data_IF_542125545786
#
_entry.id   IF_542125545786
#
_cell.length_a   1.000
_cell.length_b   1.000
_cell.length_c   1.000
_cell.angle_alpha   90.00
_cell.angle_beta   90.00
_cell.angle_gamma   90.00
#
_symmetry.space_group_name_H-M   'P 1'
#
loop_
_entity.id
_entity.type
_entity.pdbx_description
1 polymer ?
#
# COMPACT_ATOMS: atom_id res chain seq x y z
N UNK A 1 51.94 -11.92 -117.77
CA UNK A 1 52.41 -12.48 -116.15
C UNK A 1 52.16 -11.17 -115.19
N UNK A 2 51.54 -11.78 -113.68
CA UNK A 2 51.28 -11.00 -112.88
C UNK A 2 50.28 -9.66 -112.81
N UNK A 3 49.59 -8.93 -111.99
CA UNK A 3 49.20 -9.55 -110.68
C UNK A 3 48.10 -8.39 -110.47
N UNK A 4 46.60 -8.60 -109.77
CA UNK A 4 46.36 -9.43 -108.54
C UNK A 4 44.47 -9.47 -108.03
N UNK A 5 44.33 -10.31 -107.22
CA UNK A 5 42.85 -10.57 -107.04
C UNK A 5 42.53 -9.10 -105.86
N UNK A 6 41.35 -8.73 -105.75
CA UNK A 6 40.95 -7.87 -104.77
C UNK A 6 38.82 -8.46 -104.55
N UNK A 7 39.18 -9.00 -103.98
CA UNK A 7 37.46 -9.68 -103.52
C UNK A 7 36.75 -8.34 -102.38
N UNK A 8 35.81 -7.60 -102.82
CA UNK A 8 35.19 -6.38 -101.70
C UNK A 8 33.65 -7.23 -101.08
N UNK A 9 34.37 -7.53 -99.65
CA UNK A 9 33.41 -7.63 -98.40
C UNK A 9 32.67 -7.26 -97.86
N UNK A 10 31.24 -6.92 -97.99
CA UNK A 10 30.12 -6.13 -96.93
C UNK A 10 30.91 -5.27 -95.98
N UNK A 11 29.55 -4.44 -95.59
CA UNK A 11 29.28 -3.51 -94.24
C UNK A 11 27.44 -3.61 -94.43
N UNK A 12 27.26 -4.09 -93.70
CA UNK A 12 25.14 -4.19 -92.99
C UNK A 12 25.71 -2.96 -91.94
N UNK A 13 24.98 -1.70 -91.45
CA UNK A 13 24.85 -1.00 -90.54
C UNK A 13 24.22 -1.69 -89.22
N UNK A 14 25.41 -1.76 -88.33
CA UNK A 14 24.74 -1.92 -86.81
C UNK A 14 23.70 -1.26 -86.31
N UNK A 15 22.37 -2.13 -86.07
CA UNK A 15 21.68 -1.22 -84.85
C UNK A 15 21.74 -0.79 -83.90
N UNK A 16 21.84 0.70 -83.65
CA UNK A 16 22.45 1.47 -82.34
C UNK A 16 21.25 0.13 -81.24
N UNK A 17 21.21 -0.74 -80.22
CA UNK A 17 21.08 -0.94 -79.01
C UNK A 17 20.30 -0.08 -78.25
N UNK A 18 19.57 0.91 -78.26
CA UNK A 18 19.55 2.01 -77.31
C UNK A 18 19.74 1.23 -75.27
N UNK A 19 20.44 2.27 -74.77
CA UNK A 19 20.41 1.68 -73.10
C UNK A 19 18.89 1.72 -72.65
N UNK A 20 18.38 0.98 -71.77
CA UNK A 20 17.56 1.24 -71.14
C UNK A 20 17.48 2.35 -70.53
N UNK A 21 16.64 2.84 -70.09
CA UNK A 21 16.71 4.30 -69.21
C UNK A 21 16.64 3.99 -67.69
N UNK A 22 17.30 4.02 -66.68
CA UNK A 22 17.52 4.09 -65.27
C UNK A 22 16.39 4.69 -64.97
N UNK A 23 15.19 4.12 -64.13
CA UNK A 23 14.01 4.60 -63.27
C UNK A 23 14.45 5.75 -62.17
N UNK A 24 13.84 6.63 -62.16
CA UNK A 24 13.87 7.42 -61.28
C UNK A 24 14.26 7.73 -60.22
N UNK A 25 15.08 7.28 -59.02
CA UNK A 25 15.55 7.46 -57.91
C UNK A 25 14.25 7.82 -57.19
N UNK A 26 13.03 7.95 -56.68
CA UNK A 26 12.28 8.40 -56.35
C UNK A 26 12.66 9.13 -54.85
N UNK A 27 13.00 10.37 -54.80
CA UNK A 27 13.69 10.78 -53.42
C UNK A 27 12.81 10.50 -52.33
N UNK A 28 11.45 10.25 -52.37
CA UNK A 28 10.66 9.89 -51.18
C UNK A 28 10.77 8.71 -50.73
N UNK A 29 11.06 7.54 -51.17
CA UNK A 29 11.80 6.49 -50.33
C UNK A 29 12.98 6.57 -49.25
N UNK A 30 13.80 7.82 -49.38
CA UNK A 30 14.69 7.93 -48.73
C UNK A 30 14.27 8.34 -47.29
N UNK A 31 13.05 9.54 -47.62
CA UNK A 31 12.42 10.50 -46.64
C UNK A 31 11.43 9.66 -45.87
N UNK A 32 10.54 8.27 -46.34
CA UNK A 32 9.53 7.54 -45.77
C UNK A 32 10.98 6.55 -45.01
N UNK A 33 11.71 6.27 -45.20
CA UNK A 33 12.81 5.28 -44.36
C UNK A 33 13.29 6.22 -43.56
N UNK A 34 13.60 6.98 -43.35
CA UNK A 34 14.08 8.09 -42.17
C UNK A 34 12.79 8.25 -41.56
N UNK A 35 12.08 8.66 -41.71
CA UNK A 35 10.70 9.04 -40.78
C UNK A 35 10.29 7.36 -40.63
N UNK A 36 10.47 6.30 -41.03
CA UNK A 36 10.10 4.96 -39.96
C UNK A 36 11.27 4.47 -39.20
N UNK A 37 12.32 4.69 -39.49
CA UNK A 37 14.05 4.63 -38.11
C UNK A 37 13.37 5.31 -37.54
N UNK A 38 13.12 6.71 -37.58
CA UNK A 38 13.04 7.74 -36.15
C UNK A 38 11.77 7.17 -35.51
N UNK A 39 10.26 7.01 -36.08
CA UNK A 39 9.21 6.00 -35.26
C UNK A 39 9.54 5.25 -34.47
N UNK A 40 10.55 4.36 -35.12
CA UNK A 40 11.14 2.71 -34.46
C UNK A 40 11.87 3.56 -33.28
N UNK A 41 12.91 4.09 -33.42
CA UNK A 41 13.58 4.97 -32.40
C UNK A 41 12.71 5.39 -31.57
N UNK A 42 11.81 6.00 -31.90
CA UNK A 42 10.91 6.91 -30.44
C UNK A 42 10.09 5.71 -29.86
N UNK A 43 9.66 5.00 -30.80
CA UNK A 43 9.39 3.66 -30.30
C UNK A 43 10.07 2.59 -28.95
N UNK A 44 11.06 2.44 -29.57
CA UNK A 44 12.04 1.84 -28.26
C UNK A 44 12.59 3.10 -27.47
N UNK A 45 12.92 3.76 -27.76
CA UNK A 45 12.97 5.23 -26.41
C UNK A 45 11.85 5.19 -25.57
N UNK A 46 10.35 5.17 -25.78
CA UNK A 46 9.49 5.11 -25.46
C UNK A 46 9.27 4.01 -24.50
N UNK A 47 9.25 3.16 -25.05
CA UNK A 47 9.57 1.50 -24.67
C UNK A 47 10.39 1.00 -23.67
N UNK A 48 11.68 1.49 -24.07
CA UNK A 48 12.43 1.31 -22.49
C UNK A 48 12.39 2.13 -21.51
N UNK A 49 12.12 3.55 -21.40
CA UNK A 49 11.83 4.22 -20.51
C UNK A 49 10.55 3.86 -20.08
N UNK A 50 9.51 3.44 -20.61
CA UNK A 50 8.14 2.59 -19.84
C UNK A 50 8.94 1.54 -19.01
N UNK A 51 9.77 0.43 -19.65
CA UNK A 51 10.15 -0.56 -19.15
C UNK A 51 10.93 -0.08 -17.76
N UNK A 52 11.95 0.62 -17.45
CA UNK A 52 12.95 1.45 -16.89
C UNK A 52 12.49 2.07 -15.86
N UNK A 53 10.98 2.29 -16.41
CA UNK A 53 10.21 3.34 -14.75
C UNK A 53 9.28 2.02 -13.88
N UNK A 54 8.81 1.11 -15.16
CA UNK A 54 8.12 -0.22 -14.94
C UNK A 54 9.16 -0.54 -13.49
N UNK A 55 10.50 -1.11 -14.33
CA UNK A 55 11.37 -1.89 -13.39
C UNK A 55 12.02 -1.14 -11.74
N UNK A 56 12.04 0.16 -12.09
CA UNK A 56 12.11 0.81 -10.84
C UNK A 56 11.28 0.91 -9.72
N UNK A 57 10.24 1.09 -10.38
CA UNK A 57 9.08 0.76 -9.33
C UNK A 57 8.46 -0.24 -8.66
N UNK A 58 8.85 -1.64 -9.29
CA UNK A 58 8.66 -2.88 -8.83
C UNK A 58 9.77 -3.26 -7.83
N UNK A 59 11.05 -2.66 -8.16
CA UNK A 59 11.97 -2.83 -7.26
C UNK A 59 12.28 -2.57 -6.31
N UNK A 60 11.35 -1.78 -6.24
CA UNK A 60 11.34 -1.11 -4.43
C UNK A 60 10.54 -1.98 -3.80
N UNK A 61 9.65 -2.61 -4.22
CA UNK A 61 8.62 -3.55 -3.48
C UNK A 61 9.15 -4.42 -2.68
N UNK A 62 9.13 -4.81 -1.35
CA UNK A 62 9.55 -5.61 -0.64
C UNK A 62 8.52 -6.82 -0.37
N UNK A 63 8.49 -8.02 -0.71
CA UNK A 63 7.40 -9.03 -0.17
C UNK A 63 8.38 -9.73 1.66
N UNK A 64 7.13 -9.83 2.33
CA UNK A 64 7.34 -11.09 3.25
C UNK A 64 6.96 -12.01 2.95
N UNK A 65 7.04 -13.15 3.05
CA UNK A 65 6.80 -14.31 2.93
C UNK A 65 5.71 -14.91 4.08
N UNK A 66 4.40 -14.89 4.01
CA UNK A 66 4.12 -15.42 5.35
C UNK A 66 3.11 -16.44 5.41
N UNK A 67 3.24 -17.54 4.49
CA UNK A 67 2.85 -18.48 3.97
C UNK A 67 3.62 -19.74 5.35
N UNK A 68 5.37 -19.61 4.50
CA UNK A 68 5.89 -20.34 5.12
C UNK A 68 5.35 -20.18 6.60
N UNK A 69 5.98 -18.92 7.23
CA UNK A 69 5.75 -18.68 8.68
C UNK A 69 4.55 -18.68 9.61
N UNK A 70 3.28 -18.48 9.14
CA UNK A 70 1.71 -18.83 9.22
C UNK A 70 1.56 -20.39 9.48
N UNK A 71 1.95 -21.18 8.30
CA UNK A 71 2.12 -22.38 8.02
C UNK A 71 0.84 -22.72 8.24
N UNK A 72 -0.16 -23.95 7.63
CA UNK A 72 -1.15 -24.58 7.37
C UNK A 72 -2.46 -24.47 8.87
N UNK A 73 -1.85 -24.25 10.19
CA UNK A 73 -2.54 -24.29 10.06
C UNK A 73 -3.78 -22.07 11.53
N UNK A 74 -4.02 -22.07 9.91
CA UNK A 74 -5.11 -21.01 9.71
C UNK A 74 -6.30 -21.20 9.99
N UNK A 75 -7.16 -20.18 10.28
CA UNK A 75 -9.06 -20.14 9.79
C UNK A 75 -9.29 -20.32 8.36
N UNK A 76 -9.96 -20.99 8.56
CA UNK A 76 -10.93 -21.58 7.10
C UNK A 76 -11.11 -19.79 6.28
N UNK A 77 -11.08 -19.62 4.87
CA UNK A 77 -11.59 -18.95 4.22
C UNK A 77 -13.23 -19.78 3.84
N UNK A 78 -13.87 -18.80 4.37
CA UNK A 78 -15.48 -18.94 3.85
C UNK A 78 -15.69 -17.99 2.86
N UNK A 79 -15.99 -18.98 1.87
CA UNK A 79 -16.82 -18.89 0.68
C UNK A 79 -17.42 -17.09 0.31
N UNK A 80 -17.99 -17.15 1.52
CA UNK A 80 -18.60 -15.27 1.30
C UNK A 80 -17.77 -14.62 1.79
N UNK A 81 -16.54 -14.94 2.97
CA UNK A 81 -16.45 -13.66 3.54
C UNK A 81 -15.34 -12.78 3.06
N UNK A 82 -15.29 -12.12 1.71
CA UNK A 82 -14.83 -11.10 1.04
C UNK A 82 -13.19 -11.17 0.99
N UNK A 83 -12.13 -10.18 1.36
CA UNK A 83 -10.64 -10.14 1.48
C UNK A 83 -10.81 -9.41 2.74
N UNK A 84 -10.05 -9.40 3.22
CA UNK A 84 -9.29 -8.85 4.85
C UNK A 84 -7.29 -9.22 4.81
N UNK A 85 -7.10 -7.89 4.98
CA UNK A 85 -5.78 -6.95 5.12
C UNK A 85 -5.77 -6.70 6.52
N UNK A 86 -4.73 -7.42 6.91
CA UNK A 86 -3.96 -6.54 8.03
C UNK A 86 -3.08 -5.65 7.78
N UNK A 87 -3.41 -3.95 8.41
CA UNK A 87 -2.69 -3.01 7.79
C UNK A 87 -2.02 -2.68 9.65
N UNK A 88 -0.74 -2.34 9.23
CA UNK A 88 0.43 -1.85 10.46
C UNK A 88 0.78 -0.39 10.18
N UNK A 89 0.72 0.29 11.19
CA UNK A 89 2.20 1.57 11.50
C UNK A 89 2.49 0.96 12.26
N UNK A 90 4.09 1.12 11.64
CA UNK A 90 5.51 0.95 11.96
C UNK A 90 6.17 2.35 12.80
N UNK A 91 6.35 2.19 13.88
CA UNK A 91 7.27 3.12 14.40
C UNK A 91 8.78 2.31 14.46
N UNK A 92 9.36 1.96 13.25
CA UNK A 92 10.25 1.19 13.06
C UNK A 92 11.62 2.25 12.88
N UNK A 93 12.41 2.23 13.64
CA UNK A 93 13.57 3.81 14.26
C UNK A 93 14.62 2.94 13.36
N UNK A 94 14.82 2.50 12.23
CA UNK A 94 15.51 2.22 11.59
C UNK A 94 15.89 2.96 10.26
N UNK A 95 16.95 3.66 10.17
CA UNK A 95 17.30 4.37 8.46
C UNK A 95 16.96 5.78 9.06
N UNK A 96 16.12 6.25 8.38
CA UNK A 96 15.40 7.58 7.58
C UNK A 96 14.41 7.85 9.27
N UNK A 97 13.81 6.73 10.00
CA UNK A 97 12.92 6.93 10.93
C UNK A 97 13.82 7.40 12.48
N UNK A 98 14.97 7.48 12.28
CA UNK A 98 16.00 7.58 13.66
C UNK A 98 15.51 9.11 14.47
N UNK A 99 15.31 10.11 13.03
CA UNK A 99 15.30 11.46 13.93
C UNK A 99 13.81 11.86 14.54
N UNK A 100 12.79 10.70 14.07
CA UNK A 100 11.15 10.58 13.90
C UNK A 100 10.54 10.14 15.42
N UNK A 101 11.81 9.65 16.51
CA UNK A 101 11.47 8.82 17.42
C UNK A 101 12.07 9.97 18.73
N UNK A 102 11.50 10.55 19.16
CA UNK A 102 11.41 11.36 20.85
C UNK A 102 11.82 10.27 22.11
N UNK A 103 12.85 9.23 22.01
CA UNK A 103 12.89 7.69 22.90
C UNK A 103 14.19 7.47 22.42
N UNK A 104 14.82 7.13 23.77
CA UNK A 104 16.03 5.87 23.84
C UNK A 104 15.71 4.38 24.11
N UNK A 105 14.76 3.81 23.25
CA UNK A 105 14.39 2.24 23.25
C UNK A 105 14.94 1.80 21.66
N UNK A 106 15.48 0.77 21.69
CA UNK A 106 15.94 0.19 20.76
C UNK A 106 14.51 -0.69 20.12
N UNK A 107 14.32 -1.23 18.64
CA UNK A 107 13.03 -1.92 18.08
C UNK A 107 11.76 -1.35 17.74
N UNK A 108 11.53 -1.58 16.44
CA UNK A 108 10.61 -1.77 15.91
C UNK A 108 9.08 -1.79 16.92
N UNK A 109 7.58 -0.78 16.81
CA UNK A 109 6.56 -1.16 17.24
C UNK A 109 5.45 -0.93 16.17
N UNK A 110 4.54 -2.30 15.67
CA UNK A 110 3.36 -1.62 15.90
C UNK A 110 2.59 -0.98 16.37
N UNK A 111 2.50 0.82 16.31
CA UNK A 111 1.70 1.94 16.91
C UNK A 111 0.37 1.88 16.65
N UNK A 112 0.14 1.47 15.34
CA UNK A 112 -1.25 1.54 14.45
C UNK A 112 -1.51 0.17 14.61
N UNK A 113 -2.55 -0.47 14.07
CA UNK A 113 -2.86 -1.65 13.44
C UNK A 113 -4.39 -1.74 13.27
N UNK A 114 -4.81 -2.49 11.76
CA UNK A 114 -6.39 -2.18 11.53
C UNK A 114 -6.92 -3.51 10.94
N UNK A 115 -7.24 -4.08 10.79
CA UNK A 115 -8.29 -5.72 9.61
C UNK A 115 -9.32 -4.40 8.90
N UNK A 116 -8.69 -4.41 7.83
CA UNK A 116 -9.64 -4.29 6.76
C UNK A 116 -10.85 -5.09 6.04
N UNK A 117 -11.52 -5.34 6.48
CA UNK A 117 -12.43 -6.18 5.37
C UNK A 117 -13.59 -5.62 4.47
N UNK A 118 -13.02 -6.21 3.08
CA UNK A 118 -13.91 -5.96 2.62
C UNK A 118 -14.70 -6.64 1.40
N UNK A 119 -16.62 -7.09 1.57
CA UNK A 119 -17.00 -7.76 1.50
C UNK A 119 -17.42 -8.01 -0.34
N UNK A 120 -17.56 -9.07 -0.58
CA UNK A 120 -18.08 -9.52 -1.97
C UNK A 120 -18.68 -8.91 -2.47
N UNK A 121 -18.53 -8.16 -3.89
CA UNK A 121 -18.52 -7.23 -4.92
C UNK A 121 -18.18 -5.86 -4.23
N UNK A 122 -16.79 -5.87 -3.45
CA UNK A 122 -16.25 -4.61 -3.03
C UNK A 122 -16.80 -3.08 -3.27
N UNK A 123 -17.99 -3.04 -2.79
CA UNK A 123 -18.84 -1.83 -2.37
C UNK A 123 -18.74 -0.96 -1.19
N UNK A 124 -18.20 -1.83 0.19
CA UNK A 124 -18.06 -1.01 1.00
C UNK A 124 -16.82 -2.00 1.92
N UNK A 125 -16.04 -1.56 2.85
CA UNK A 125 -15.32 -1.91 3.55
C UNK A 125 -15.66 -1.24 5.03
N UNK A 126 -15.28 -2.42 6.04
CA UNK A 126 -15.05 -1.83 7.31
C UNK A 126 -13.40 -1.95 8.09
N UNK A 127 -13.13 -1.08 8.71
CA UNK A 127 -11.67 -1.49 8.84
C UNK A 127 -11.93 -1.46 10.86
N UNK A 128 -11.57 -2.69 11.47
CA UNK A 128 -11.41 -2.47 12.63
C UNK A 128 -10.46 -2.49 13.28
N UNK A 129 -9.98 -1.50 14.01
CA UNK A 129 -8.74 -0.72 14.91
C UNK A 129 -8.51 -1.77 15.97
N UNK A 130 -7.12 -2.43 16.37
CA UNK A 130 -7.26 -2.77 17.28
C UNK A 130 -5.72 -1.78 17.94
N UNK A 131 -6.53 -1.57 19.50
CA UNK A 131 -5.70 -0.76 20.34
C UNK A 131 -4.06 -1.62 20.93
N UNK A 132 -3.48 -0.91 20.52
CA UNK A 132 -2.08 -1.54 20.72
C UNK A 132 -1.75 -1.67 21.95
N UNK A 133 -2.18 -1.32 23.27
CA UNK A 133 -2.09 -2.03 24.47
C UNK A 133 -3.08 -3.32 25.12
N UNK A 134 -4.27 -3.61 24.21
CA UNK A 134 -4.97 -4.81 24.36
C UNK A 134 -3.77 -5.98 24.51
N UNK A 135 -4.20 -6.49 25.46
CA UNK A 135 -3.85 -7.61 25.65
C UNK A 135 -4.32 -8.89 25.32
N UNK A 136 -3.64 -9.37 24.04
CA UNK A 136 -3.80 -10.93 23.53
C UNK A 136 -3.13 -11.89 24.33
N UNK A 137 -3.29 -13.55 23.20
CA UNK A 137 -3.06 -14.46 23.36
C UNK A 137 -1.75 -14.85 22.16
N UNK A 138 -1.01 -14.75 22.14
CA UNK A 138 0.37 -14.76 21.05
C UNK A 138 0.32 -16.32 21.08
N UNK A 139 0.17 -16.91 19.59
CA UNK A 139 0.45 -17.94 19.34
C UNK A 139 2.40 -18.36 19.30
N UNK A 140 2.41 -19.88 19.70
CA UNK A 140 3.72 -19.91 19.25
C UNK A 140 4.36 -19.07 17.52
N UNK A 141 5.30 -18.75 17.31
CA UNK A 141 5.82 -17.74 16.15
C UNK A 141 7.63 -18.20 16.22
N UNK A 142 7.82 -18.09 14.82
CA UNK A 142 9.16 -18.71 14.45
C UNK A 142 9.55 -17.06 14.65
N UNK A 143 10.91 -17.03 14.52
CA UNK A 143 11.80 -15.48 13.71
C UNK A 143 12.53 -15.57 12.97
N UNK A 144 12.89 -14.58 12.30
CA UNK A 144 13.78 -14.76 11.46
C UNK A 144 14.95 -15.66 10.78
N UNK A 145 15.57 -15.77 12.44
CA UNK A 145 16.82 -16.35 13.00
C UNK A 145 16.10 -17.82 12.84
N UNK A 146 15.11 -18.54 12.36
CA UNK A 146 14.41 -19.77 12.74
C UNK A 146 14.25 -20.11 13.83
N UNK A 147 13.96 -19.52 14.98
CA UNK A 147 14.18 -19.86 16.49
C UNK A 147 12.62 -19.87 16.90
N UNK A 148 12.52 -20.83 17.81
CA UNK A 148 11.07 -20.53 17.71
C UNK A 148 10.73 -19.57 19.37
N UNK A 149 9.54 -18.84 19.14
CA UNK A 149 9.27 -18.52 20.26
C UNK A 149 7.61 -18.87 21.33
N UNK A 150 7.75 -19.49 22.25
CA UNK A 150 6.80 -20.03 22.87
C UNK A 150 5.48 -19.21 22.76
N UNK A 151 4.28 -19.91 22.90
CA UNK A 151 2.96 -19.15 23.04
C UNK A 151 2.96 -18.26 24.34
N UNK A 152 2.41 -17.28 24.46
CA UNK A 152 2.50 -16.01 25.63
C UNK A 152 0.67 -15.88 25.57
N UNK A 153 0.22 -16.02 26.82
CA UNK A 153 -1.18 -15.55 27.68
C UNK A 153 -0.76 -13.62 27.88
N UNK A 154 -1.63 -13.06 27.74
CA UNK A 154 -1.78 -11.82 28.46
C UNK A 154 -0.65 -10.81 27.90
N UNK A 155 0.25 -10.90 26.75
CA UNK A 155 0.84 -9.91 26.01
C UNK A 155 0.28 -8.71 25.50
N UNK A 156 0.85 -7.54 25.73
CA UNK A 156 0.45 -6.20 24.49
C UNK A 156 0.68 -6.32 22.82
N UNK A 157 -0.68 -6.39 22.63
CA UNK A 157 -0.19 -6.67 20.94
C UNK A 157 0.62 -5.64 20.17
N UNK A 158 1.10 -4.34 20.77
CA UNK A 158 2.07 -3.87 20.08
C UNK A 158 3.28 -4.68 20.18
N UNK A 159 3.91 -5.10 21.27
CA UNK A 159 5.03 -6.27 21.86
C UNK A 159 5.35 -7.22 20.60
N UNK A 160 4.20 -7.76 20.28
CA UNK A 160 4.19 -8.97 19.54
C UNK A 160 4.85 -8.98 18.31
N UNK A 161 4.36 -7.20 17.47
CA UNK A 161 5.46 -6.73 16.48
C UNK A 161 6.66 -6.48 16.82
N UNK A 162 7.43 -6.06 17.77
CA UNK A 162 9.05 -5.69 17.98
C UNK A 162 9.42 -7.09 18.40
N UNK A 163 8.88 -8.36 19.07
CA UNK A 163 9.40 -9.42 19.09
C UNK A 163 10.13 -10.75 18.37
N UNK A 164 8.61 -10.17 17.59
CA UNK A 164 8.31 -11.20 16.32
C UNK A 164 8.16 -11.53 15.03
N UNK A 165 8.15 -9.86 14.93
CA UNK A 165 7.63 -9.53 13.54
C UNK A 165 6.54 -9.81 12.56
N UNK A 166 6.36 -9.26 11.93
CA UNK A 166 4.50 -9.15 10.85
C UNK A 166 4.10 -10.43 10.91
N UNK A 167 4.75 -11.26 10.59
CA UNK A 167 3.87 -13.39 10.62
C UNK A 167 3.41 -13.27 12.02
N UNK A 168 3.67 -12.90 13.18
CA UNK A 168 3.38 -13.15 14.31
C UNK A 168 2.29 -12.23 14.49
N UNK A 169 2.21 -11.07 13.85
CA UNK A 169 1.03 -10.30 14.27
C UNK A 169 0.07 -10.89 13.43
N UNK A 170 -0.02 -11.32 12.15
CA UNK A 170 -1.01 -11.62 11.10
C UNK A 170 -1.22 -13.20 12.34
N UNK A 171 -0.56 -14.14 12.81
CA UNK A 171 -1.31 -14.86 13.44
C UNK A 171 -1.84 -14.84 14.52
N UNK A 172 -1.10 -13.94 15.79
CA UNK A 172 -2.10 -13.32 16.81
C UNK A 172 -3.35 -12.67 15.88
N UNK A 173 -3.70 -12.04 14.77
CA UNK A 173 -4.66 -11.89 14.52
C UNK A 173 -5.80 -12.77 14.08
N UNK A 174 -5.09 -13.56 13.28
CA UNK A 174 -6.16 -14.57 13.35
C UNK A 174 -6.54 -15.31 13.88
N UNK A 175 -5.94 -16.00 15.34
CA UNK A 175 -5.89 -16.49 16.81
C UNK A 175 -7.31 -16.01 17.50
N UNK A 176 -7.08 -14.23 17.75
CA UNK A 176 -8.06 -13.66 18.09
C UNK A 176 -9.23 -13.75 17.33
N UNK A 177 -9.23 -13.15 16.27
CA UNK A 177 -10.36 -12.83 15.58
C UNK A 177 -11.13 -14.74 14.85
N UNK A 178 -10.61 -15.32 14.23
CA UNK A 178 -10.79 -16.63 13.66
C UNK A 178 -11.04 -16.05 12.66
N UNK A 179 -11.25 -14.88 11.94
CA UNK A 179 -10.54 -14.40 10.82
C UNK A 179 -9.58 -14.85 9.74
N UNK A 180 -9.61 -15.04 8.56
CA UNK A 180 -8.33 -15.45 7.96
C UNK A 180 -8.19 -14.44 7.23
N UNK A 181 -6.98 -14.06 7.07
CA UNK A 181 -5.94 -12.53 6.84
C UNK A 181 -5.64 -13.32 5.20
N UNK A 182 -5.86 -12.04 4.57
CA UNK A 182 -5.29 -12.77 2.50
C UNK A 182 -4.30 -11.63 2.48
N UNK A 183 -4.18 -10.54 2.87
CA UNK A 183 -3.06 -10.16 2.80
C UNK A 183 -2.71 -9.12 3.77
N UNK A 184 -1.08 -8.72 3.85
CA UNK A 184 -0.60 -7.52 5.10
C UNK A 184 -0.13 -6.23 4.15
N UNK A 185 -0.20 -5.72 4.79
CA UNK A 185 0.52 -4.27 4.53
C UNK A 185 1.12 -3.63 6.03
N UNK A 186 2.64 -3.20 5.74
CA UNK A 186 3.10 -2.21 6.82
C UNK A 186 3.77 -1.00 6.28
N UNK A 187 3.68 0.23 6.44
CA UNK A 187 3.65 1.29 5.98
C UNK A 187 4.61 2.05 7.60
N UNK A 188 6.29 2.39 7.36
CA UNK A 188 6.25 2.76 8.42
C UNK A 188 6.28 4.44 8.38
N UNK A 189 7.08 5.27 9.43
CA UNK A 189 6.88 6.96 9.74
C UNK A 189 7.27 7.62 8.52
N UNK A 190 8.43 7.36 8.22
CA UNK A 190 9.34 8.19 6.61
C UNK A 190 8.16 7.52 5.73
N UNK A 191 7.45 6.04 5.10
CA UNK A 191 6.93 6.02 4.02
C UNK A 191 5.56 6.66 4.03
N UNK A 192 5.44 6.79 5.65
CA UNK A 192 3.67 7.77 5.56
C UNK A 192 4.19 9.10 5.25
N UNK A 193 4.75 9.54 5.78
CA UNK A 193 5.18 11.10 5.47
C UNK A 193 5.97 11.13 4.27
N UNK A 194 6.06 10.54 3.16
CA UNK A 194 6.69 10.44 1.62
C UNK A 194 5.14 10.41 1.10
N UNK A 195 4.12 9.39 1.58
CA UNK A 195 3.01 8.90 0.76
C UNK A 195 2.35 10.73 0.72
N UNK A 196 2.02 10.74 1.95
CA UNK A 196 1.45 12.48 2.26
C UNK A 196 1.77 13.11 1.40
N UNK A 197 3.16 13.75 1.25
CA UNK A 197 4.11 14.42 0.60
C UNK A 197 3.81 14.37 -1.05
N UNK A 198 3.18 13.49 -1.32
CA UNK A 198 3.63 13.13 -2.74
C UNK A 198 1.55 12.97 -3.35
N UNK A 199 1.26 12.47 -2.79
CA UNK A 199 -0.30 13.02 -2.82
C UNK A 199 -0.66 14.59 -2.68
N UNK A 200 0.29 15.38 -2.27
CA UNK A 200 0.08 16.77 -1.76
C UNK A 200 -0.53 17.20 -0.84
N UNK A 201 -0.52 16.32 0.30
CA UNK A 201 -0.80 16.62 1.78
C UNK A 201 -2.47 16.27 1.87
N UNK A 202 -3.36 16.07 3.14
CA UNK A 202 -3.96 15.37 3.79
C UNK A 202 -5.49 16.55 4.12
N UNK A 203 -6.18 17.05 3.67
CA UNK A 203 -6.94 17.79 4.41
C UNK A 203 -7.92 16.88 5.15
N UNK A 204 -8.08 17.56 6.75
CA UNK A 204 -8.47 17.67 7.63
C UNK A 204 -9.76 18.50 8.63
N UNK A 205 -10.78 17.78 8.78
CA UNK A 205 -11.16 19.08 9.80
C UNK A 205 -11.04 18.73 11.10
N UNK A 206 -10.70 19.98 11.94
CA UNK A 206 -10.77 19.23 13.49
C UNK A 206 -11.75 20.38 14.22
N UNK A 207 -12.99 20.29 15.00
CA UNK A 207 -13.99 21.09 15.63
C UNK A 207 -13.36 21.79 16.80
N UNK A 208 -12.06 21.37 16.92
CA UNK A 208 -12.01 22.02 18.71
C UNK A 208 -9.75 22.03 18.48
N UNK A 209 -9.40 22.97 19.10
CA UNK A 209 -7.91 23.32 18.69
C UNK A 209 -7.10 21.95 19.14
N UNK A 210 -6.43 21.60 18.71
CA UNK A 210 -5.56 20.68 18.97
C UNK A 210 -3.80 21.13 19.62
N UNK A 211 -3.25 20.86 20.50
CA UNK A 211 -1.86 21.44 21.06
C UNK A 211 -1.32 20.47 21.56
N UNK A 212 -0.43 19.53 20.68
CA UNK A 212 -0.09 18.40 21.63
C UNK A 212 1.78 18.32 21.79
N UNK A 213 2.32 18.92 22.30
CA UNK A 213 4.11 19.35 22.56
C UNK A 213 4.41 17.73 22.71
N UNK A 214 4.04 16.36 22.38
CA UNK A 214 4.63 15.22 22.63
C UNK A 214 4.62 15.09 21.14
N UNK A 215 3.80 14.92 20.24
CA UNK A 215 3.66 14.75 18.96
C UNK A 215 4.37 15.94 18.16
N UNK A 216 4.52 17.80 18.80
CA UNK A 216 4.46 18.78 18.04
C UNK A 216 3.48 18.97 16.96
N UNK A 217 2.12 18.56 17.39
CA UNK A 217 1.16 19.24 16.82
C UNK A 217 0.49 20.12 17.48
N UNK A 218 0.14 21.23 16.94
CA UNK A 218 -0.45 22.69 16.86
C UNK A 218 -1.58 22.75 15.85
N UNK A 219 -2.42 23.06 15.87
CA UNK A 219 -3.79 23.13 15.35
C UNK A 219 -4.66 24.09 15.55
N UNK A 220 -5.62 25.06 15.26
CA UNK A 220 -6.48 25.75 15.60
C UNK A 220 -7.85 24.84 15.24
N UNK A 221 -9.00 25.10 15.74
CA UNK A 221 -9.91 24.55 15.13
C UNK A 221 -10.02 24.97 13.78
N UNK A 222 -11.06 24.22 12.44
CA UNK A 222 -11.24 24.39 11.32
C UNK A 222 -10.42 23.48 10.20
N UNK A 223 -10.69 23.54 9.32
CA UNK A 223 -10.00 22.84 8.45
C UNK A 223 -8.72 23.11 7.92
N UNK A 224 -8.16 22.21 8.33
CA UNK A 224 -6.39 22.14 7.27
C UNK A 224 -6.03 21.26 6.65
N UNK A 225 -5.20 21.63 5.63
CA UNK A 225 -4.36 20.67 4.64
C UNK A 225 -3.06 20.44 4.97
N UNK A 226 -2.68 19.14 6.02
CA UNK A 226 -1.41 19.03 6.13
C UNK A 226 -0.78 17.92 5.57
N UNK A 227 0.49 18.82 5.65
CA UNK A 227 1.80 17.82 4.69
C UNK A 227 2.61 16.60 5.88
N UNK A 228 2.96 15.41 4.94
CA UNK A 228 3.41 14.62 5.60
C UNK A 228 3.96 14.11 7.33
N UNK A 229 4.37 15.58 7.88
CA UNK A 229 5.05 16.01 8.94
C UNK A 229 3.66 16.01 9.88
N UNK A 230 3.02 16.91 9.28
CA UNK A 230 2.03 17.95 10.19
C UNK A 230 1.08 16.75 10.08
N UNK A 231 0.76 15.23 9.31
CA UNK A 231 -0.06 13.96 9.65
C UNK A 231 0.59 13.03 10.01
N UNK A 232 1.70 13.06 10.34
CA UNK A 232 2.66 12.01 11.09
C UNK A 232 2.20 12.77 12.35
N UNK A 233 2.11 14.11 13.26
CA UNK A 233 1.81 14.49 14.21
C UNK A 233 0.64 13.84 14.54
N UNK A 234 -0.30 14.58 13.58
CA UNK A 234 -1.72 14.19 13.68
C UNK A 234 -2.00 13.05 14.18
N UNK A 235 -1.91 11.97 13.30
CA UNK A 235 -2.30 10.36 13.71
C UNK A 235 -1.36 9.97 14.61
N UNK A 236 -0.18 10.56 15.46
CA UNK A 236 0.68 10.53 16.74
C UNK A 236 -0.19 10.94 18.00
N UNK A 237 -1.18 11.96 18.11
CA UNK A 237 -1.44 12.82 19.10
C UNK A 237 -2.04 12.32 19.88
N UNK A 238 -1.71 12.51 21.33
CA UNK A 238 -2.06 11.52 22.35
C UNK A 238 -2.94 12.63 23.46
N UNK A 239 -1.92 13.68 23.71
CA UNK A 239 -2.71 14.69 24.94
C UNK A 239 -3.23 15.81 24.77
N UNK A 240 -3.24 16.21 23.42
CA UNK A 240 -3.98 17.04 22.70
C UNK A 240 -5.43 16.85 22.87
N UNK A 241 -5.74 15.32 23.09
CA UNK A 241 -7.43 14.93 22.60
C UNK A 241 -7.67 14.30 23.20
N UNK A 242 -9.17 13.96 23.44
CA UNK A 242 -9.85 13.37 23.70
C UNK A 242 -9.41 13.24 25.67
N UNK A 243 -8.97 12.42 26.26
CA UNK A 243 -8.85 11.83 27.57
C UNK A 243 -7.36 11.65 27.89
N UNK A 244 -6.49 12.23 27.22
CA UNK A 244 -4.85 11.80 26.58
C UNK A 244 -4.93 9.81 26.33
N UNK A 245 -5.83 9.43 26.52
CA UNK A 245 -5.41 7.95 26.45
C UNK A 245 -5.32 7.50 24.73
N UNK A 246 -4.40 6.36 24.74
CA UNK A 246 -4.76 5.70 23.61
C UNK A 246 -6.19 5.50 22.55
N UNK A 247 -7.08 4.84 23.29
CA UNK A 247 -8.25 4.43 23.08
C UNK A 247 -8.95 6.03 22.41
N UNK A 248 -8.59 6.98 23.08
CA UNK A 248 -9.02 8.35 22.40
C UNK A 248 -8.25 9.02 21.28
N UNK A 249 -7.22 8.21 20.74
CA UNK A 249 -6.34 8.31 19.44
C UNK A 249 -7.11 7.91 18.25
N UNK A 250 -7.82 6.46 18.30
CA UNK A 250 -7.91 6.00 17.68
C UNK A 250 -9.09 6.49 16.39
N UNK A 251 -9.86 7.46 16.84
CA UNK A 251 -10.98 7.95 16.03
C UNK A 251 -9.91 9.17 15.63
N UNK A 252 -9.13 9.78 15.64
CA UNK A 252 -8.35 10.49 14.86
C UNK A 252 -7.92 10.08 13.85
N UNK A 253 -7.27 8.62 14.06
CA UNK A 253 -6.39 7.56 13.12
C UNK A 253 -7.38 7.79 12.19
N UNK A 254 -8.80 6.96 12.08
CA UNK A 254 -9.89 6.28 11.61
C UNK A 254 -10.34 7.65 10.86
N UNK A 255 -10.17 9.06 11.21
CA UNK A 255 -10.83 10.03 10.59
C UNK A 255 -9.71 10.57 9.29
N UNK A 256 -8.24 9.94 10.09
CA UNK A 256 -7.46 10.84 9.08
C UNK A 256 -7.12 9.80 7.72
N UNK A 257 -6.94 8.05 8.34
CA UNK A 257 -7.14 7.25 7.15
C UNK A 257 -8.65 7.36 6.07
N UNK A 258 -9.61 7.64 6.95
CA UNK A 258 -10.82 8.60 5.59
C UNK A 258 -10.60 9.42 4.56
N UNK A 259 -9.98 10.22 5.02
CA UNK A 259 -9.64 11.67 4.41
C UNK A 259 -8.41 11.11 3.68
N UNK A 260 -7.38 10.55 4.03
CA UNK A 260 -6.51 9.83 3.13
C UNK A 260 -6.47 9.09 2.10
N UNK A 261 -8.04 8.13 1.97
CA UNK A 261 -8.34 7.37 1.21
C UNK A 261 -8.92 8.08 0.49
N UNK A 262 -9.83 9.47 0.79
CA UNK A 262 -10.33 10.36 -0.31
C UNK A 262 -9.51 11.14 -1.08
N UNK A 263 -8.49 11.88 -0.24
CA UNK A 263 -7.57 12.30 -1.29
C UNK A 263 -6.55 11.38 -1.70
N UNK A 264 -6.19 10.22 -2.12
CA UNK A 264 -5.99 9.42 -3.06
C UNK A 264 -6.96 9.03 -4.09
N UNK A 265 -8.32 9.01 -3.56
CA UNK A 265 -9.22 8.65 -4.70
C UNK A 265 -10.16 9.87 -5.73
N UNK A 266 -9.25 10.80 -5.13
CA UNK A 266 -9.53 12.35 -6.08
C UNK A 266 -8.20 12.51 -7.16
N UNK A 267 -6.75 11.83 -6.85
CA UNK A 267 -6.00 12.47 -7.68
C UNK A 267 -6.01 11.90 -9.04
N UNK A 268 -5.76 12.88 -10.05
CA UNK A 268 -6.28 12.45 -11.34
C UNK A 268 -4.91 11.75 -11.83
N UNK A 269 -4.82 10.66 -11.55
CA UNK A 269 -3.55 9.53 -12.22
C UNK A 269 -3.42 8.94 -13.29
N UNK A 270 -4.41 9.74 -14.25
CA UNK A 270 -4.27 9.94 -16.07
C UNK A 270 -3.88 11.33 -16.14
N UNK A 271 -4.57 12.34 -15.91
CA UNK A 271 -3.51 13.54 -16.43
C UNK A 271 -2.42 14.42 -16.17
N UNK A 272 -2.21 13.50 -15.20
CA UNK A 272 -0.06 13.71 -14.94
C UNK A 272 0.47 12.56 -14.65
N UNK A 273 1.39 11.89 -15.90
CA UNK A 273 2.09 10.71 -15.65
C UNK A 273 3.23 10.93 -14.56
N UNK A 274 3.94 12.19 -14.97
CA UNK A 274 5.07 12.37 -13.62
C UNK A 274 4.48 12.88 -12.24
N UNK A 275 3.39 13.04 -12.00
CA UNK A 275 2.63 13.05 -10.16
C UNK A 275 2.02 10.76 -10.47
N UNK A 276 1.93 10.40 -11.02
CA UNK A 276 1.24 9.09 -11.09
C UNK A 276 2.66 8.91 -10.71
N UNK A 277 3.72 8.67 -11.44
CA UNK A 277 4.86 8.31 -11.26
C UNK A 277 5.22 8.35 -9.79
N UNK A 278 5.65 9.98 -9.46
CA UNK A 278 5.63 9.98 -7.81
C UNK A 278 5.29 9.55 -6.62
N UNK A 279 4.07 9.65 -7.21
CA UNK A 279 2.94 8.42 -5.88
C UNK A 279 3.19 7.44 -5.83
N UNK A 280 3.44 6.88 -7.34
CA UNK A 280 3.52 5.33 -7.42
C UNK A 280 4.59 4.83 -6.82
N UNK A 281 6.08 5.74 -6.71
CA UNK A 281 7.07 5.60 -6.24
C UNK A 281 7.54 5.73 -4.98
N UNK A 282 6.70 6.89 -4.36
CA UNK A 282 6.36 6.93 -2.47
C UNK A 282 5.91 5.69 -2.56
N UNK A 283 4.55 5.32 -2.79
CA UNK A 283 4.13 3.93 -2.13
C UNK A 283 4.93 2.73 -2.40
N UNK A 284 5.28 2.93 -3.41
CA UNK A 284 6.05 1.05 -3.62
C UNK A 284 7.70 1.44 -2.90
N UNK A 285 7.96 2.45 -3.00
CA UNK A 285 9.58 2.49 -1.61
C UNK A 285 8.79 2.50 -0.11
N UNK A 286 7.85 3.25 -0.08
CA UNK A 286 6.75 3.27 1.43
C UNK A 286 6.37 1.67 2.24
N UNK A 287 5.86 0.97 1.39
CA UNK A 287 5.10 -0.04 1.60
C UNK A 287 5.79 -1.43 2.14
N UNK A 288 5.57 -2.08 3.11
CA UNK A 288 6.28 -3.55 2.97
C UNK A 288 4.93 -4.47 3.18
N UNK A 289 4.75 -5.52 1.99
CA UNK A 289 3.81 -6.35 1.92
C UNK A 289 3.94 -7.57 1.80
N UNK A 290 2.67 -8.81 2.20
CA UNK A 290 3.15 -9.83 1.63
C UNK A 290 3.65 -10.36 0.21
N UNK A 291 3.79 -11.46 -0.22
CA UNK A 291 4.32 -11.76 -1.30
C UNK A 291 3.37 -11.45 -2.29
N UNK A 292 2.22 -11.90 -2.31
CA UNK A 292 1.01 -11.88 -3.29
C UNK A 292 1.09 -10.25 -3.72
N UNK A 293 1.03 -9.59 -3.25
CA UNK A 293 1.08 -7.48 -3.42
C UNK A 293 2.64 -7.90 -3.70
N UNK A 294 4.09 -7.85 -3.58
CA UNK A 294 4.64 -7.65 -3.51
C UNK A 294 5.45 -7.46 -5.23
N UNK A 295 4.48 -6.84 -6.13
CA UNK A 295 4.82 -6.52 -7.34
C UNK A 295 3.84 -5.52 -7.50
N UNK A 296 4.44 -5.04 -8.62
CA UNK A 296 3.50 -3.45 -9.43
C UNK A 296 2.27 -3.31 -9.79
N UNK A 297 2.61 -5.07 -10.04
CA UNK A 297 0.96 -5.51 -11.36
C UNK A 297 0.18 -6.10 -10.19
N UNK A 298 0.16 -6.56 -9.45
CA UNK A 298 -0.37 -6.83 -8.08
C UNK A 298 -0.70 -5.75 -7.61
N UNK A 299 0.18 -4.74 -7.16
CA UNK A 299 -0.46 -3.97 -5.65
C UNK A 299 -1.50 -3.16 -7.37
N UNK A 300 -1.05 -2.61 -8.05
CA UNK A 300 -1.98 -2.24 -9.32
C UNK A 300 -3.24 -2.69 -9.46
N UNK A 301 -3.21 -4.29 -9.48
CA UNK A 301 -4.78 -4.69 -9.71
C UNK A 301 -5.49 -4.92 -8.23
N UNK A 302 -4.60 -4.99 -7.78
CA UNK A 302 -5.26 -4.86 -6.05
C UNK A 302 -6.07 -3.53 -5.75
N UNK A 303 -5.42 -2.34 -6.24
CA UNK A 303 -6.39 -1.08 -6.07
C UNK A 303 -7.18 -1.10 -6.99
N UNK A 304 -7.06 -1.59 -8.21
CA UNK A 304 -8.07 -1.45 -9.16
C UNK A 304 -9.51 -2.07 -8.68
N UNK A 305 -9.32 -3.14 -8.20
CA UNK A 305 -10.21 -4.47 -7.34
C UNK A 305 -11.16 -3.29 -6.14
N UNK A 306 -10.30 -2.15 -5.75
CA UNK A 306 -10.93 -1.49 -4.71
C UNK A 306 -11.55 -0.08 -5.14
N UNK A 307 -11.79 0.07 -6.95
CA UNK A 307 -12.16 1.75 -7.17
C UNK A 307 -13.55 1.41 -7.34
N UNK A 308 -14.56 0.67 -6.64
CA UNK A 308 -15.83 0.21 -5.88
C UNK A 308 -15.92 0.74 -4.26
N UNK A 309 -15.32 0.67 -3.71
CA UNK A 309 -15.51 1.19 -2.28
C UNK A 309 -15.28 2.79 -2.34
N UNK A 310 -16.11 3.23 -1.59
CA UNK A 310 -16.37 4.89 -1.27
C UNK A 310 -15.55 4.72 0.05
N UNK A 311 -15.00 5.74 0.42
CA UNK A 311 -14.03 6.18 1.61
C UNK A 311 -15.24 7.15 2.57
N UNK A 312 -15.77 7.39 2.24
CA UNK A 312 -16.91 8.17 2.72
C UNK A 312 -17.89 7.44 3.84
N UNK A 313 -18.02 5.75 2.87
CA UNK A 313 -19.41 4.97 2.84
C UNK A 313 -18.40 3.84 3.78
N UNK A 314 -16.95 3.86 4.63
CA UNK A 314 -16.41 2.99 5.19
C UNK A 314 -16.69 3.00 6.36
N UNK A 315 -17.02 2.04 6.82
CA UNK A 315 -17.41 1.45 8.35
C UNK A 315 -16.16 1.50 9.43
N UNK A 316 -15.79 2.78 10.39
CA UNK A 316 -14.58 2.40 11.39
C UNK A 316 -15.27 2.09 12.94
N UNK A 317 -14.14 0.77 13.22
CA UNK A 317 -15.03 -0.01 14.34
C UNK A 317 -13.86 0.01 15.31
N UNK A 318 -13.35 0.67 16.71
CA UNK A 318 -12.46 -0.01 17.52
C UNK A 318 -12.85 -1.42 17.91
N UNK A 319 -12.26 -2.44 17.72
CA UNK A 319 -12.37 -3.59 18.65
C UNK A 319 -12.71 -3.56 19.98
N UNK A 320 -14.10 -3.60 20.46
CA UNK A 320 -14.58 -3.54 21.62
C UNK A 320 -13.31 -4.15 22.67
N UNK A 321 -13.47 -3.33 23.53
CA UNK A 321 -12.71 -3.80 24.80
C UNK A 321 -12.77 -3.04 26.29
N UNK A 322 -12.44 -3.67 26.83
CA UNK A 322 -12.50 -3.24 28.60
C UNK A 322 -11.67 -3.15 29.28
N UNK A 323 -11.40 -2.39 30.44
CA UNK A 323 -10.38 -2.50 30.97
C UNK A 323 -9.74 -3.86 31.92
N UNK A 324 -9.13 -4.09 31.99
CA UNK A 324 -8.27 -5.02 32.32
C UNK A 324 -8.66 -4.59 34.16
N UNK A 325 -8.73 -6.19 34.96
CA UNK A 325 -9.03 -6.29 36.02
C UNK A 325 -7.81 -6.45 37.15
N UNK A 326 -6.98 -6.94 36.14
CA UNK A 326 -5.47 -7.04 37.51
C UNK A 326 -4.29 -6.12 36.54
N UNK A 327 -4.44 -5.59 35.89
CA UNK A 327 -3.65 -4.32 35.31
C UNK A 327 -5.03 -3.64 34.65
N UNK A 328 -5.20 -2.46 35.35
CA UNK A 328 -5.91 -1.03 35.01
C UNK A 328 -5.89 -0.50 33.62
N UNK A 329 -4.25 -0.43 33.53
CA UNK A 329 -3.35 0.39 32.66
C UNK A 329 -3.57 -0.34 31.19
N UNK A 330 -4.16 -1.41 31.01
CA UNK A 330 -4.63 -2.41 30.04
C UNK A 330 -5.93 -2.77 29.75
N UNK A 331 -6.50 -3.07 28.25
CA UNK A 331 -7.59 -3.82 27.57
C UNK A 331 -7.33 -4.92 27.01
N UNK A 332 -8.82 -5.47 27.46
CA UNK A 332 -8.91 -6.92 27.11
C UNK A 332 -10.16 -7.01 25.99
N UNK A 333 -10.28 -7.79 25.11
CA UNK A 333 -11.32 -7.95 24.15
C UNK A 333 -12.31 -8.28 25.00
N UNK A 334 -13.81 -7.08 24.99
CA UNK A 334 -14.91 -7.08 25.32
C UNK A 334 -15.73 -8.31 25.36
N UNK A 335 -15.96 -8.95 25.98
CA UNK A 335 -17.34 -10.54 25.17
C UNK A 335 -18.32 -10.17 26.18
N UNK A 336 -19.53 -10.12 25.05
CA UNK A 336 -19.88 -10.95 24.41
C UNK A 336 -18.87 -10.19 22.54
N UNK A 337 -19.03 -8.55 22.80
CA UNK A 337 -19.26 -7.69 22.02
C UNK A 337 -18.02 -8.23 20.94
N UNK A 338 -16.85 -8.33 21.15
CA UNK A 338 -15.90 -8.64 20.33
C UNK A 338 -16.02 -10.06 19.43
N UNK A 339 -16.29 -11.25 20.09
CA UNK A 339 -16.45 -12.24 19.08
C UNK A 339 -17.65 -12.03 18.43
N UNK A 340 -18.65 -11.43 19.20
CA UNK A 340 -19.93 -10.98 18.08
C UNK A 340 -19.45 -9.82 16.82
N UNK A 341 -18.32 -9.05 17.16
CA UNK A 341 -17.61 -8.54 15.69
C UNK A 341 -17.09 -8.97 14.63
N UNK A 342 -15.77 -10.04 15.40
CA UNK A 342 -15.30 -10.72 14.49
C UNK A 342 -16.05 -12.08 13.81
N UNK A 343 -17.42 -12.83 14.77
CA UNK A 343 -18.18 -13.69 13.88
C UNK A 343 -18.49 -13.41 12.58
N UNK A 344 -18.69 -11.62 12.27
CA UNK A 344 -19.97 -11.22 11.17
C UNK A 344 -18.89 -10.79 10.47
N UNK A 345 -17.74 -10.79 10.63
CA UNK A 345 -16.57 -10.16 9.74
C UNK A 345 -16.26 -11.41 8.88
N UNK A 346 -15.92 -12.51 9.89
CA UNK A 346 -15.78 -14.10 9.23
C UNK A 346 -16.85 -14.64 8.30
N UNK A 347 -18.06 -14.19 8.82
CA UNK A 347 -18.75 -14.91 8.00
C UNK A 347 -19.67 -13.43 7.08
N UNK A 348 -19.04 -12.43 6.75
CA UNK A 348 -19.55 -11.74 5.25
C UNK A 348 -21.01 -10.96 5.86
N UNK A 349 -21.72 -11.25 7.21
CA UNK A 349 -22.51 -10.91 7.96
C UNK A 349 -22.89 -9.24 8.30
N UNK A 350 -23.88 -8.66 8.65
CA UNK A 350 -24.25 -7.17 8.81
C UNK A 350 -23.71 -7.38 10.33
N UNK A 351 -22.87 -6.08 10.95
CA UNK A 351 -22.34 -6.22 12.27
C UNK A 351 -23.47 -5.66 13.26
N UNK A 352 -23.78 -6.38 14.00
CA UNK A 352 -24.68 -5.53 15.10
C UNK A 352 -24.38 -4.46 15.64
N UNK A 353 -25.20 -3.37 16.01
CA UNK A 353 -24.85 -2.49 16.80
C UNK A 353 -24.28 -2.54 17.80
N UNK A 354 -24.48 -3.72 18.75
CA UNK A 354 -24.42 -4.04 19.97
C UNK A 354 -22.57 -4.69 20.58
N UNK A 355 -22.50 -5.04 19.34
CA UNK A 355 -20.75 -5.51 18.72
C UNK A 355 -19.98 -4.40 18.36
N UNK A 356 -20.27 -3.28 17.41
CA UNK A 356 -19.36 -2.05 17.57
C UNK A 356 -19.50 -1.07 18.87
N UNK A 357 -19.74 -1.35 19.96
CA UNK A 357 -20.26 -0.42 21.38
C UNK A 357 -18.67 -0.97 22.16
N UNK A 358 -17.82 -0.40 22.30
CA UNK A 358 -16.73 -0.75 23.52
C UNK A 358 -17.01 -0.15 24.96
N UNK A 359 -17.16 -1.21 25.45
CA UNK A 359 -17.19 -0.98 26.99
C UNK A 359 -15.88 0.43 27.41
N UNK A 360 -14.98 0.07 27.51
CA UNK A 360 -13.92 0.75 27.65
C UNK A 360 -13.59 2.01 26.22
N UNK A 361 -13.77 2.90 25.76
CA UNK A 361 -13.67 4.01 25.35
C UNK A 361 -12.61 5.31 26.09
N UNK A 362 -11.90 5.64 25.20
CA UNK A 362 -11.41 7.03 25.50
C UNK A 362 -12.92 7.94 24.79
N UNK A 363 -12.50 9.49 25.64
CA UNK A 363 -13.72 10.14 25.59
C UNK A 363 -12.94 10.83 23.62
N UNK A 364 -13.70 10.52 22.71
CA UNK A 364 -13.85 11.50 21.58
C UNK A 364 -14.14 13.00 22.09
N UNK A 365 -14.23 13.61 21.12
CA UNK A 365 -14.56 15.14 21.51
C UNK A 365 -15.61 15.36 20.32
#
# INVERSE_FOLDING_TARGET
MSHATATHSRRRPQGRRGRPAKPPRSRGSRARRIILWTLVVLVLAAGGTGYWLYSSLNGNLHGVDLDEALGKNRPEKLPTSGQNILVLGSDSRAGANADLGTGKVAGARSDTALVMHIPEGRTQATAVSIPRDTLVTRPECTKSDGSAIPAAKRVMFNSVYSLAGPACVVKTVEQMSGVRMDHFMEIDFSGFKGLVDAIGGVTVTVDKPIHDKSSGLDLSAGTHKLDGTQSLAFVRTRHGVGDGSDLGRIGLQQQFMIALLSEIKKQDLLGSPTKTYKIANSLTSSLTTDSELASLKSLADFGRSMNGVDPASMETIMLPVRYDTADPNRVVPAEPQARTLWKAIRTGSEIPESAKKSPAHGTSQ
#
